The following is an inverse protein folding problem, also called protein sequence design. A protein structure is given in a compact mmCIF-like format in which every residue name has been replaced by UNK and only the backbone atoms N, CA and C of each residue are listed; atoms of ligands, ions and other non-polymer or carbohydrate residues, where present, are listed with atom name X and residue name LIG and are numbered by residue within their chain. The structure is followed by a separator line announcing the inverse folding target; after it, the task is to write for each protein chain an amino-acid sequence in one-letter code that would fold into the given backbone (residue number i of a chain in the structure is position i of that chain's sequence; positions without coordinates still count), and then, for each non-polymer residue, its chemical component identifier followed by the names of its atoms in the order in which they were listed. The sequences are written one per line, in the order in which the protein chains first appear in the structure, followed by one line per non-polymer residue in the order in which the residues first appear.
data_IF_779559807640
#
_entry.id   IF_779559807640
#
_cell.length_a   1.000
_cell.length_b   1.000
_cell.length_c   1.000
_cell.angle_alpha   90.00
_cell.angle_beta   90.00
_cell.angle_gamma   90.00
#
_symmetry.space_group_name_H-M   'P 1'
#
loop_
_entity.id
_entity.type
_entity.pdbx_description
1 polymer ?
#
# COMPACT_ATOMS: atom_id res chain seq x y z
N UNK A 1 -13.32 10.05 -4.28
CA UNK A 1 -12.73 9.18 -5.60
C UNK A 1 -13.19 8.80 -6.66
N UNK A 2 -13.07 9.40 -7.58
CA UNK A 2 -14.34 8.38 -8.68
C UNK A 2 -14.24 6.62 -9.36
N UNK A 3 -15.16 6.31 -9.34
CA UNK A 3 -15.05 4.80 -10.36
C UNK A 3 -13.77 5.14 -11.70
N UNK A 4 -14.43 6.45 -12.13
CA UNK A 4 -13.61 6.27 -13.37
C UNK A 4 -12.65 7.00 -13.35
N UNK A 5 -11.86 7.42 -12.63
CA UNK A 5 -10.46 7.57 -12.13
C UNK A 5 -9.64 6.08 -12.07
N UNK A 6 -9.79 5.78 -10.99
CA UNK A 6 -9.79 4.33 -10.56
C UNK A 6 -9.46 3.16 -11.89
N UNK A 7 -10.83 3.15 -12.17
CA UNK A 7 -11.05 2.41 -14.14
C UNK A 7 -9.70 3.08 -14.74
N UNK A 8 -9.56 4.25 -14.87
CA UNK A 8 -8.33 4.53 -15.54
C UNK A 8 -7.12 4.29 -15.47
N UNK A 9 -6.71 4.00 -14.07
CA UNK A 9 -5.64 3.83 -13.74
C UNK A 9 -5.26 2.81 -13.56
N UNK A 10 -6.27 1.64 -13.54
CA UNK A 10 -5.62 0.47 -14.06
C UNK A 10 -6.24 -0.52 -15.05
N UNK A 11 -6.38 0.23 -16.69
CA UNK A 11 -6.62 -0.02 -17.46
C UNK A 11 -5.40 -0.37 -18.21
N UNK A 12 -4.02 -0.13 -18.00
CA UNK A 12 -3.21 -0.29 -18.58
C UNK A 12 -2.45 -1.88 -17.97
N UNK A 13 -2.96 -3.00 -16.96
CA UNK A 13 -2.92 -3.65 -16.37
C UNK A 13 -4.07 -4.61 -15.98
N UNK A 14 -4.35 -5.22 -17.26
CA UNK A 14 -5.50 -5.99 -17.16
C UNK A 14 -5.86 -6.66 -16.14
N UNK A 15 -6.95 -7.00 -15.02
CA UNK A 15 -7.07 -7.12 -14.00
C UNK A 15 -6.78 -6.95 -12.58
N UNK A 16 -5.84 -5.93 -13.08
CA UNK A 16 -5.34 -5.23 -11.69
C UNK A 16 -6.23 -4.39 -10.56
N UNK A 17 -7.85 -4.30 -11.44
CA UNK A 17 -8.76 -3.50 -10.84
C UNK A 17 -9.47 -3.89 -9.35
N UNK A 18 -9.46 -5.41 -9.94
CA UNK A 18 -10.61 -6.34 -9.37
C UNK A 18 -9.44 -6.52 -8.05
N UNK A 19 -8.26 -6.44 -7.62
CA UNK A 19 -7.34 -6.75 -6.57
C UNK A 19 -7.14 -5.70 -6.04
N UNK A 20 -7.27 -4.37 -6.81
CA UNK A 20 -7.18 -3.29 -5.54
C UNK A 20 -8.13 -3.32 -5.52
N UNK A 21 -9.56 -3.64 -5.74
CA UNK A 21 -10.93 -3.29 -5.05
C UNK A 21 -11.17 -4.10 -3.93
N UNK A 22 -10.62 -5.14 -4.17
CA UNK A 22 -10.37 -6.46 -2.80
C UNK A 22 -9.29 -5.82 -1.89
N UNK A 23 -8.53 -5.46 -2.12
CA UNK A 23 -7.21 -4.58 -0.81
C UNK A 23 -7.89 -3.26 -0.19
N UNK A 24 -8.18 -2.49 -1.57
CA UNK A 24 -9.30 -1.16 -1.27
C UNK A 24 -10.22 -1.23 0.21
N UNK A 25 -11.27 -2.40 -0.15
CA UNK A 25 -11.87 -2.54 1.27
C UNK A 25 -11.43 -3.29 2.12
N UNK A 26 -10.64 -3.79 2.39
CA UNK A 26 -9.94 -4.52 3.40
C UNK A 26 -9.26 -3.23 4.12
N UNK A 27 -8.30 -2.59 3.34
CA UNK A 27 -7.72 -1.46 4.00
C UNK A 27 -8.58 -0.28 4.73
N UNK A 28 -9.76 0.21 3.91
CA UNK A 28 -10.86 0.69 5.14
C UNK A 28 -11.66 0.35 5.66
N UNK A 29 -12.12 -1.35 5.83
CA UNK A 29 -12.36 -1.59 6.96
C UNK A 29 -11.32 -1.79 8.27
N UNK A 30 -10.32 -2.31 7.87
CA UNK A 30 -9.34 -2.72 8.89
C UNK A 30 -8.54 -1.47 9.68
N UNK A 31 -8.06 -0.86 8.70
CA UNK A 31 -6.96 0.36 8.61
C UNK A 31 -8.11 1.44 9.62
N UNK A 32 -9.12 1.49 9.06
CA UNK A 32 -10.09 2.64 9.40
C UNK A 32 -11.05 2.47 10.74
N UNK A 33 -10.42 1.32 11.85
CA UNK A 33 -10.93 1.51 13.43
C UNK A 33 -10.08 1.99 13.94
N UNK A 34 -8.84 2.88 13.55
CA UNK A 34 -8.49 3.79 14.31
C UNK A 34 -7.98 5.00 14.08
N UNK A 35 -8.70 5.51 13.15
CA UNK A 35 -8.89 6.72 12.72
C UNK A 35 -8.90 6.89 11.11
N UNK A 36 -9.83 7.71 10.86
CA UNK A 36 -10.27 8.05 9.83
C UNK A 36 -8.92 7.92 8.56
N UNK A 37 -9.04 7.25 7.81
CA UNK A 37 -8.47 6.88 6.49
C UNK A 37 -8.93 7.54 4.96
N UNK A 38 -8.34 8.42 4.39
CA UNK A 38 -8.64 9.27 3.51
C UNK A 38 -7.53 8.38 2.03
N UNK A 39 -8.31 8.19 1.03
CA UNK A 39 -7.76 7.67 0.03
C UNK A 39 -8.11 8.79 -0.84
N UNK A 40 -7.13 8.77 -1.91
CA UNK A 40 -6.27 10.08 -3.05
C UNK A 40 -5.95 9.50 -4.46
N UNK A 41 -6.59 9.53 -5.15
CA UNK A 41 -6.08 8.92 -6.98
C UNK A 41 -5.33 9.94 -7.47
N UNK A 42 -4.28 9.41 -7.61
CA UNK A 42 -3.25 10.37 -8.13
C UNK A 42 -2.71 9.65 -9.16
N UNK A 43 -1.95 10.56 -10.07
CA UNK A 43 -0.89 10.65 -11.33
C UNK A 43 -0.65 8.76 -11.72
N UNK A 44 0.06 8.40 -10.39
CA UNK A 44 0.84 7.63 -10.70
C UNK A 44 0.54 6.32 -9.22
N UNK A 45 -0.12 6.94 -8.72
CA UNK A 45 -0.57 5.99 -7.36
C UNK A 45 -1.86 6.16 -6.42
N UNK A 46 -2.31 5.48 -5.89
CA UNK A 46 -3.64 5.72 -4.77
C UNK A 46 -2.85 5.73 -3.61
N UNK A 47 -3.09 7.04 -2.93
CA UNK A 47 -2.46 7.22 -1.49
C UNK A 47 -3.89 6.86 -0.53
N UNK A 48 -3.47 6.37 0.76
CA UNK A 48 -4.04 6.30 1.50
C UNK A 48 -3.28 7.03 2.81
N UNK A 49 -3.67 8.28 3.55
CA UNK A 49 -3.51 8.95 5.11
C UNK A 49 -4.31 8.61 6.34
N UNK A 50 -3.64 9.28 7.26
CA UNK A 50 -4.64 9.31 8.36
C UNK A 50 -4.24 10.44 9.68
N UNK A 51 -4.01 11.59 9.09
CA UNK A 51 -3.48 12.28 8.09
C UNK A 51 -2.35 12.25 7.41
N UNK A 52 -1.46 11.51 7.81
CA UNK A 52 0.23 11.61 6.71
C UNK A 52 -0.18 10.32 6.21
N UNK A 53 0.28 9.93 4.77
CA UNK A 53 0.36 8.81 4.00
C UNK A 53 1.01 7.72 4.72
N UNK A 54 0.22 6.61 4.64
CA UNK A 54 0.74 5.36 5.12
C UNK A 54 0.70 4.47 4.10
N UNK A 55 0.33 4.05 3.58
CA UNK A 55 0.47 3.18 2.26
C UNK A 55 0.21 3.84 0.76
N UNK A 56 0.44 3.09 -0.02
CA UNK A 56 0.23 3.54 -1.29
C UNK A 56 0.24 2.65 -1.97
N UNK A 57 -0.88 2.21 -3.36
CA UNK A 57 -0.68 1.33 -4.54
C UNK A 57 -0.48 1.62 -5.38
N UNK A 58 -0.13 1.15 -6.47
CA UNK A 58 0.77 1.68 -8.00
C UNK A 58 1.04 0.19 -8.71
N UNK A 59 1.03 0.76 -9.76
CA UNK A 59 1.30 -0.45 -11.20
C UNK A 59 2.85 -0.45 -10.70
N UNK A 60 3.91 0.32 -10.03
CA UNK A 60 5.27 0.23 -10.25
C UNK A 60 6.11 -1.44 -10.22
N UNK A 61 6.53 -0.94 -10.77
CA UNK A 61 7.72 -2.16 -11.48
C UNK A 61 8.63 -2.66 -10.09
N UNK A 62 9.01 -3.59 -9.73
CA UNK A 62 10.00 -3.75 -8.80
C UNK A 62 10.86 -4.79 -8.79
N UNK A 63 10.29 -5.19 -10.01
CA UNK A 63 11.18 -6.12 -10.77
C UNK A 63 11.38 -5.97 -12.17
N UNK A 64 12.21 -7.30 -12.60
CA UNK A 64 12.42 -6.63 -14.37
C UNK A 64 10.96 -7.21 -15.01
N UNK A 65 10.62 -6.50 -16.29
CA UNK A 65 9.10 -6.33 -16.75
C UNK A 65 8.48 -8.33 -17.17
N UNK A 66 10.10 -8.81 -17.74
CA UNK A 66 9.91 -10.18 -17.76
C UNK A 66 9.37 -11.04 -16.47
N UNK A 67 9.86 -10.48 -14.97
CA UNK A 67 9.44 -11.44 -13.95
C UNK A 67 8.20 -10.69 -13.25
N UNK A 68 7.80 -9.99 -13.52
CA UNK A 68 6.57 -9.65 -13.34
C UNK A 68 5.26 -10.28 -13.51
N UNK A 69 4.77 -10.68 -12.21
CA UNK A 69 3.52 -11.47 -12.52
C UNK A 69 2.20 -10.80 -12.92
N UNK A 70 1.51 -11.03 -13.66
CA UNK A 70 0.34 -10.48 -14.30
C UNK A 70 -1.14 -11.43 -13.82
N UNK A 71 -2.05 -10.83 -13.50
CA UNK A 71 -2.19 -9.44 -12.76
C UNK A 71 -1.00 -8.90 -11.66
N UNK A 72 -1.34 -7.38 -11.40
CA UNK A 72 -0.50 -6.93 -10.48
C UNK A 72 -0.87 -5.73 -9.94
N UNK A 73 -0.57 -5.80 -8.70
CA UNK A 73 -0.52 -4.50 -7.94
C UNK A 73 0.79 -4.46 -6.84
N UNK A 74 1.33 -3.71 -6.75
CA UNK A 74 2.23 -3.14 -6.04
C UNK A 74 2.01 -1.89 -4.56
N UNK A 75 1.91 -2.77 -3.58
CA UNK A 75 1.47 -2.38 -2.34
C UNK A 75 2.86 -1.08 -1.59
N UNK A 76 2.82 -0.06 -1.66
CA UNK A 76 3.71 0.12 -0.69
C UNK A 76 3.69 0.91 1.06
N UNK A 77 4.26 0.49 1.59
CA UNK A 77 4.04 1.13 3.21
C UNK A 77 5.12 1.38 4.42
N UNK A 78 5.39 1.83 5.00
CA UNK A 78 6.19 2.78 6.13
C UNK A 78 6.09 1.83 6.96
N UNK A 79 7.23 1.66 7.80
CA UNK A 79 7.74 1.20 9.17
C UNK A 79 8.36 1.74 9.85
N UNK A 80 8.41 1.49 10.99
CA UNK A 80 9.90 2.22 11.84
C UNK A 80 11.06 0.86 12.10
N UNK A 81 10.96 -0.38 11.24
CA UNK A 81 11.87 -0.73 11.34
C UNK A 81 11.66 -1.62 9.90
N UNK A 82 13.00 -2.46 9.48
CA UNK A 82 12.39 -3.06 8.42
C UNK A 82 12.01 -4.55 8.29
N UNK A 83 11.05 -4.81 7.79
CA UNK A 83 10.36 -6.25 7.93
C UNK A 83 11.13 -7.41 6.56
N UNK A 84 11.74 -8.20 7.38
CA UNK A 84 11.87 -9.32 6.61
C UNK A 84 11.61 -10.24 6.27
N UNK A 85 9.82 -10.31 5.92
CA UNK A 85 9.54 -11.06 4.80
C UNK A 85 10.02 -11.49 3.79
N UNK A 86 9.73 -12.99 3.09
CA UNK A 86 10.24 -13.15 1.54
C UNK A 86 9.25 -12.55 0.88
N UNK A 87 8.16 -12.09 0.89
CA UNK A 87 7.27 -11.90 0.14
C UNK A 87 7.29 -9.97 -0.17
N UNK A 88 7.84 -9.19 0.61
CA UNK A 88 8.68 -7.93 0.48
C UNK A 88 9.76 -8.11 -0.62
N UNK A 89 9.20 -7.22 -2.02
CA UNK A 89 10.45 -7.42 -3.19
C UNK A 89 11.55 -6.20 -2.79
N UNK A 90 10.91 -4.96 -2.01
CA UNK A 90 12.26 -3.87 -1.88
C UNK A 90 11.78 -3.11 -0.73
N UNK A 91 12.46 -3.08 0.30
CA UNK A 91 13.15 -2.30 1.36
C UNK A 91 13.98 -1.32 1.62
N UNK A 92 13.45 -0.35 1.54
CA UNK A 92 14.77 0.47 1.31
C UNK A 92 13.87 2.13 2.77
N UNK A 93 15.57 2.22 3.39
CA UNK A 93 15.39 3.15 4.55
C UNK A 93 15.63 4.48 4.10
N UNK A 94 13.85 5.35 3.47
CA UNK A 94 13.72 6.22 3.30
C UNK A 94 14.46 7.63 4.28
N UNK A 95 14.81 7.47 5.84
CA UNK A 95 14.87 8.16 6.70
C UNK A 95 15.24 7.30 7.60
N UNK A 96 16.18 8.23 9.00
CA UNK A 96 16.47 7.03 10.06
C UNK A 96 15.21 7.14 10.70
N UNK A 97 14.91 5.63 11.12
CA UNK A 97 14.06 4.90 11.63
C UNK A 97 12.45 4.84 10.74
N UNK A 98 12.73 5.27 9.71
CA UNK A 98 11.53 5.34 8.53
C UNK A 98 12.28 4.26 7.28
N UNK A 99 11.60 3.51 7.22
CA UNK A 99 11.49 2.06 6.07
C UNK A 99 10.16 2.00 5.48
N UNK A 100 10.47 2.15 4.11
CA UNK A 100 9.58 1.75 2.55
C UNK A 100 9.53 -0.07 1.74
N UNK A 101 8.37 0.09 1.98
CA UNK A 101 8.41 -1.59 1.72
C UNK A 101 7.68 -1.29 0.45
N UNK A 102 8.23 -2.22 -0.38
CA UNK A 102 7.36 -2.75 -1.30
C UNK A 102 7.00 -3.80 -1.56
N UNK A 103 6.12 -4.51 -1.69
CA UNK A 103 5.16 -5.77 -2.01
C UNK A 103 3.80 -5.96 -3.21
N UNK A 104 4.15 -6.94 -3.77
CA UNK A 104 3.52 -7.56 -4.73
C UNK A 104 2.36 -8.08 -4.57
N UNK A 105 0.71 -7.97 -5.02
CA UNK A 105 -0.07 -8.24 -4.88
C UNK A 105 -0.64 -9.01 -6.17
N UNK A 106 -0.39 -10.21 -6.23
CA UNK A 106 -1.15 -10.97 -7.68
C UNK A 106 -2.28 -11.59 -7.48
N UNK A 107 -2.87 -12.51 -6.68
CA UNK A 107 -4.05 -12.89 -6.43
C UNK A 107 -4.67 -12.73 -5.33
N UNK A 108 -5.91 -13.22 -5.15
CA UNK A 108 -6.72 -12.71 -4.00
C UNK A 108 -6.14 -13.21 -2.78
N UNK A 109 -5.17 -14.52 -2.90
CA UNK A 109 -5.05 -14.79 -1.93
C UNK A 109 -3.50 -13.94 -1.35
N UNK A 110 -2.95 -13.24 -1.79
CA UNK A 110 -2.38 -12.58 -1.35
C UNK A 110 -2.74 -11.49 -0.58
N UNK A 111 -3.97 -11.52 -0.96
CA UNK A 111 -4.54 -10.33 0.65
C UNK A 111 -4.94 -10.91 1.86
N UNK A 112 -4.34 -10.88 2.39
CA UNK A 112 -4.52 -12.06 3.52
C UNK A 112 -3.89 -11.24 5.41
N UNK A 113 -4.29 -12.15 6.04
CA UNK A 113 -4.08 -11.13 7.24
C UNK A 113 -2.92 -10.41 7.82
N UNK A 114 -1.56 -11.44 6.83
CA UNK A 114 -0.46 -10.89 7.18
C UNK A 114 0.20 -9.51 6.16
N UNK A 115 -1.08 -9.27 5.25
CA UNK A 115 -0.59 -7.85 4.39
C UNK A 115 -1.40 -6.85 5.14
N UNK A 116 -2.31 -7.49 5.60
CA UNK A 116 -3.36 -6.41 5.94
C UNK A 116 -2.51 -5.86 7.85
N UNK A 117 -1.91 -7.03 8.41
CA UNK A 117 -1.32 -6.61 9.81
C UNK A 117 -0.30 -5.84 9.22
N UNK A 118 0.65 -6.06 8.28
CA UNK A 118 1.41 -4.80 7.86
C UNK A 118 0.70 -3.58 7.55
N UNK A 119 0.23 -3.36 6.74
CA UNK A 119 -0.91 -2.13 6.53
C UNK A 119 -1.35 -1.33 7.85
N UNK A 120 -1.88 -2.33 8.88
CA UNK A 120 -1.92 -1.69 10.25
C UNK A 120 -1.12 -0.99 10.73
N UNK A 121 -0.19 -1.70 10.81
CA UNK A 121 1.48 -1.68 11.49
C UNK A 121 1.85 0.34 11.11
N UNK A 122 1.37 -0.11 9.40
CA UNK A 122 2.18 1.51 8.65
C UNK A 122 1.14 2.11 9.46
N UNK A 123 -0.36 1.80 9.69
CA UNK A 123 -1.01 3.30 9.98
C UNK A 123 -0.72 3.29 11.30
N UNK A 124 -0.71 2.73 12.20
CA UNK A 124 -0.49 3.20 13.60
C UNK A 124 1.23 3.77 13.70
N UNK A 125 1.88 3.44 12.86
CA UNK A 125 3.16 3.84 12.74
C UNK A 125 3.65 5.22 12.58
N UNK A 126 2.26 5.80 11.44
CA UNK A 126 2.19 7.28 10.76
C UNK A 126 1.70 8.24 12.01
N UNK A 127 0.47 7.36 12.36
CA UNK A 127 -0.19 8.18 13.76
C UNK A 127 0.97 8.63 15.06
N UNK A 128 1.74 8.10 15.20
CA UNK A 128 2.53 8.21 16.01
C UNK A 128 3.65 8.94 15.65
N UNK A 129 4.26 8.87 14.56
CA UNK A 129 5.19 9.70 13.61
C UNK A 129 4.59 11.01 13.68
N UNK A 130 3.42 11.16 13.89
CA UNK A 130 2.45 12.29 13.99
C UNK A 130 2.59 13.08 15.06
N UNK A 131 2.12 12.08 16.34
CA UNK A 131 2.25 13.07 17.21
C UNK A 131 3.81 13.14 17.80
N UNK A 132 4.93 12.39 17.35
CA UNK A 132 6.06 12.78 17.88
C UNK A 132 6.56 13.94 17.41
N UNK A 133 6.11 14.59 16.09
CA UNK A 133 6.59 15.48 15.39
C UNK A 133 5.88 16.97 15.89
N UNK A 134 5.13 16.61 16.51
CA UNK A 134 4.27 17.81 17.33
C UNK A 134 4.78 17.97 19.08
N UNK A 135 5.58 17.33 19.20
CA UNK A 135 6.38 17.46 20.70
C UNK A 135 7.56 18.65 20.71
#
# INVERSE_FOLDING_TARGET
MSAQEIGGFFSQEEGSLELFEMLNNRILEECGEYSTVYVKVQKTQITYSNPRVFACVSLLRVRRKSEMPHPYITVTFGLGAPCNDKRIAVVTEAAPNRWTHHTLVHSPEDIDDVLLGWLKSAAQFSIEKGLSSDS
#
